data_IF_785389922799
#
_entry.id   IF_785389922799
#
_cell.length_a   1.000
_cell.length_b   1.000
_cell.length_c   1.000
_cell.angle_alpha   90.00
_cell.angle_beta   90.00
_cell.angle_gamma   90.00
#
_symmetry.space_group_name_H-M   'P 1'
#
loop_
_entity.id
_entity.type
_entity.pdbx_description
1 polymer ?
#
# COMPACT_ATOMS: atom_id res chain seq x y z
N UNK A 1 1.09 -31.88 -38.27
CA UNK A 1 0.54 -31.97 -36.76
C UNK A 1 0.74 -30.36 -36.35
N UNK A 2 0.10 -30.04 -36.04
CA UNK A 2 0.42 -28.70 -35.55
C UNK A 2 0.45 -28.70 -33.92
N UNK A 3 2.01 -28.73 -33.55
CA UNK A 3 2.58 -28.27 -32.24
C UNK A 3 2.04 -27.70 -31.40
N UNK A 4 1.53 -27.68 -30.28
CA UNK A 4 0.82 -26.99 -29.17
C UNK A 4 2.16 -26.16 -28.78
N UNK A 5 1.74 -25.20 -28.03
CA UNK A 5 2.59 -24.22 -27.42
C UNK A 5 2.79 -25.50 -25.59
N UNK A 6 3.62 -24.72 -24.88
CA UNK A 6 3.92 -25.07 -23.47
C UNK A 6 2.86 -24.24 -22.98
N UNK A 7 2.68 -24.52 -21.59
CA UNK A 7 1.71 -24.18 -20.71
C UNK A 7 2.34 -22.26 -20.13
N UNK A 8 1.53 -21.06 -20.24
CA UNK A 8 1.58 -20.32 -20.17
C UNK A 8 1.96 -19.84 -18.55
N UNK A 9 1.49 -20.65 -17.83
CA UNK A 9 2.15 -20.40 -16.20
C UNK A 9 2.47 -22.07 -15.97
N UNK A 10 3.05 -21.72 -14.69
CA UNK A 10 4.02 -22.81 -13.63
C UNK A 10 2.93 -23.91 -13.23
N UNK A 11 3.41 -25.25 -13.07
CA UNK A 11 1.97 -26.19 -13.10
C UNK A 11 1.41 -26.06 -11.68
N UNK A 12 2.46 -25.56 -11.04
CA UNK A 12 2.15 -25.03 -9.49
C UNK A 12 1.35 -23.62 -9.09
N UNK A 13 1.17 -23.21 -10.12
CA UNK A 13 0.80 -21.86 -10.01
C UNK A 13 -0.67 -21.79 -9.31
N UNK A 14 -0.06 -21.67 -7.96
CA UNK A 14 -1.95 -21.66 -6.83
C UNK A 14 -2.44 -20.23 -6.72
N UNK A 15 -3.17 -19.59 -6.79
CA UNK A 15 -3.90 -18.52 -6.33
C UNK A 15 -4.96 -18.41 -5.93
N UNK A 16 -5.71 -19.41 -5.13
CA UNK A 16 -6.85 -20.06 -4.32
C UNK A 16 -6.85 -19.04 -3.18
N UNK A 17 -5.77 -18.33 -2.99
CA UNK A 17 -6.14 -17.41 -1.21
C UNK A 17 -5.94 -16.54 -1.66
N UNK A 18 -6.11 -15.52 -3.26
CA UNK A 18 -6.30 -14.01 -3.49
C UNK A 18 -7.81 -14.04 -3.70
N UNK A 19 -8.19 -13.16 -2.81
CA UNK A 19 -9.57 -12.62 -2.97
C UNK A 19 -9.91 -11.85 -3.77
N UNK A 20 -9.24 -11.16 -4.73
CA UNK A 20 -9.31 -10.46 -5.85
C UNK A 20 -8.48 -11.26 -7.27
N UNK A 21 -8.58 -10.45 -8.13
CA UNK A 21 -7.93 -10.58 -9.42
C UNK A 21 -8.03 -9.71 -10.44
N UNK A 22 -6.87 -9.03 -10.75
CA UNK A 22 -6.29 -7.71 -11.12
C UNK A 22 -6.97 -7.66 -12.62
N UNK A 23 -7.93 -6.94 -12.95
CA UNK A 23 -8.88 -6.44 -14.42
C UNK A 23 -7.87 -5.15 -15.59
N UNK A 24 -7.11 -5.59 -16.38
CA UNK A 24 -7.07 -4.58 -16.84
C UNK A 24 -8.30 -3.39 -17.88
N UNK A 25 -8.49 -2.89 -17.12
CA UNK A 25 -9.82 -2.47 -17.28
C UNK A 25 -9.94 -1.77 -19.12
N UNK A 26 -8.86 -0.74 -19.41
CA UNK A 26 -8.78 0.51 -20.07
C UNK A 26 -9.11 -0.77 -21.47
N UNK A 27 -7.55 -1.71 -21.75
CA UNK A 27 -7.20 -2.93 -22.26
C UNK A 27 -9.09 -3.75 -22.75
N UNK A 28 -9.46 -4.51 -21.55
CA UNK A 28 -10.51 -5.03 -21.97
C UNK A 28 -11.47 -4.30 -23.14
N UNK A 29 -12.08 -3.01 -22.25
CA UNK A 29 -12.91 -2.01 -23.02
C UNK A 29 -12.53 -1.56 -24.35
N UNK A 30 -11.34 -1.68 -24.58
CA UNK A 30 -10.80 -1.20 -25.80
C UNK A 30 -10.67 -2.73 -26.94
N UNK A 31 -11.02 -3.98 -26.62
CA UNK A 31 -10.78 -5.30 -27.08
C UNK A 31 -11.81 -5.35 -28.34
N UNK A 32 -11.49 -5.83 -29.10
CA UNK A 32 -12.54 -6.33 -29.86
C UNK A 32 -13.67 -7.65 -29.17
N UNK A 33 -13.30 -8.43 -28.50
CA UNK A 33 -14.04 -9.01 -28.23
C UNK A 33 -15.06 -8.44 -26.80
N UNK A 34 -14.69 -7.28 -26.12
CA UNK A 34 -15.73 -6.07 -25.85
C UNK A 34 -16.52 -5.28 -26.49
N UNK A 35 -16.13 -5.80 -27.88
CA UNK A 35 -17.11 -5.10 -28.63
C UNK A 35 -17.87 -5.72 -29.36
N UNK A 36 -17.87 -7.26 -29.19
CA UNK A 36 -19.17 -8.39 -29.54
C UNK A 36 -19.88 -8.52 -28.23
N UNK A 37 -19.20 -8.71 -27.10
CA UNK A 37 -19.69 -8.74 -26.06
C UNK A 37 -20.90 -7.15 -26.03
N UNK A 38 -20.61 -6.37 -26.48
CA UNK A 38 -21.47 -5.46 -26.57
C UNK A 38 -22.88 -5.27 -27.45
N UNK A 39 -22.57 -6.17 -28.07
CA UNK A 39 -23.59 -6.52 -29.31
C UNK A 39 -24.30 -7.56 -28.60
N UNK A 40 -23.71 -8.31 -27.77
CA UNK A 40 -24.73 -9.83 -27.37
C UNK A 40 -24.18 -9.82 -25.54
N UNK A 41 -24.70 -8.90 -25.06
CA UNK A 41 -24.33 -8.95 -23.15
C UNK A 41 -24.24 -10.28 -22.62
N UNK A 42 -24.98 -10.78 -23.16
CA UNK A 42 -24.69 -12.48 -22.45
C UNK A 42 -23.08 -12.62 -22.65
N UNK A 43 -22.71 -12.92 -23.73
CA UNK A 43 -21.17 -12.96 -23.84
C UNK A 43 -20.28 -12.88 -23.01
N UNK A 44 -20.39 -11.71 -22.95
CA UNK A 44 -19.57 -10.82 -21.52
C UNK A 44 -19.74 -11.34 -20.53
N UNK A 45 -20.69 -11.59 -19.57
CA UNK A 45 -21.14 -12.42 -18.44
C UNK A 45 -20.23 -14.16 -18.54
N UNK A 46 -20.08 -15.03 -19.81
CA UNK A 46 -19.94 -15.98 -20.26
C UNK A 46 -18.04 -15.66 -20.09
N UNK A 47 -17.89 -14.73 -20.64
CA UNK A 47 -15.77 -14.78 -20.59
C UNK A 47 -15.64 -14.37 -19.47
N UNK A 48 -15.98 -13.29 -18.54
CA UNK A 48 -15.39 -13.14 -17.16
C UNK A 48 -15.88 -14.44 -16.81
N UNK A 49 -16.60 -14.66 -16.38
CA UNK A 49 -17.04 -15.96 -15.38
C UNK A 49 -15.70 -16.77 -15.82
N UNK A 50 -15.78 -17.51 -16.93
CA UNK A 50 -14.43 -18.44 -17.35
C UNK A 50 -12.95 -17.74 -16.98
N UNK A 51 -12.60 -16.24 -17.25
CA UNK A 51 -11.72 -15.43 -16.38
C UNK A 51 -11.76 -15.86 -15.30
N UNK A 52 -12.53 -15.48 -14.32
CA UNK A 52 -12.22 -15.71 -12.53
C UNK A 52 -12.33 -16.57 -12.74
N UNK A 53 -12.90 -18.04 -12.83
CA UNK A 53 -12.88 -19.31 -12.79
C UNK A 53 -11.21 -20.05 -12.71
N UNK A 54 -10.77 -19.54 -14.11
CA UNK A 54 -8.93 -19.75 -14.37
C UNK A 54 -8.11 -19.09 -13.24
N UNK A 55 -8.75 -17.85 -13.05
CA UNK A 55 -7.50 -17.39 -11.92
C UNK A 55 -7.64 -17.85 -11.05
N UNK A 56 -8.04 -18.98 -10.16
CA UNK A 56 -8.28 -20.05 -8.95
C UNK A 56 -8.29 -21.14 -9.29
N UNK A 57 -8.13 -21.43 -10.72
CA UNK A 57 -7.34 -23.26 -11.09
C UNK A 57 -5.77 -23.42 -10.51
N UNK A 58 -5.49 -24.74 -10.68
CA UNK A 58 -4.46 -24.60 -10.61
C UNK A 58 -4.03 -25.97 -12.11
N UNK A 59 -3.11 -25.28 -12.84
CA UNK A 59 -2.48 -23.83 -12.92
C UNK A 59 -2.87 -23.01 -12.70
N UNK A 60 -3.00 -21.73 -12.12
CA UNK A 60 -3.71 -20.32 -12.39
C UNK A 60 -3.72 -20.07 -13.56
N UNK A 61 -4.55 -19.39 -14.06
CA UNK A 61 -5.04 -18.53 -15.68
C UNK A 61 -4.99 -20.20 -16.47
N UNK A 62 -5.67 -21.16 -16.07
CA UNK A 62 -6.09 -22.13 -17.02
C UNK A 62 -7.06 -22.90 -16.90
N UNK A 63 -7.85 -23.49 -17.76
CA UNK A 63 -9.23 -24.46 -17.54
C UNK A 63 -8.90 -25.35 -17.83
N UNK A 64 -9.71 -26.68 -17.77
CA UNK A 64 -9.93 -27.76 -18.63
C UNK A 64 -10.70 -27.74 -19.68
N UNK A 65 -9.90 -28.49 -20.92
CA UNK A 65 -10.82 -28.46 -22.51
C UNK A 65 -12.26 -29.61 -21.95
N UNK A 66 -12.62 -29.10 -21.42
CA UNK A 66 -13.91 -30.22 -21.46
C UNK A 66 -15.25 -29.49 -21.31
N UNK A 67 -16.20 -29.91 -22.09
CA UNK A 67 -17.56 -28.54 -22.11
C UNK A 67 -18.44 -28.78 -21.57
N UNK A 68 -18.41 -29.83 -20.36
CA UNK A 68 -18.97 -29.84 -18.94
C UNK A 68 -18.81 -28.78 -17.86
N UNK A 69 -17.06 -28.83 -18.05
CA UNK A 69 -16.04 -28.01 -16.86
C UNK A 69 -16.44 -26.40 -17.79
N UNK A 70 -16.38 -26.50 -18.67
CA UNK A 70 -16.23 -24.88 -19.48
C UNK A 70 -17.71 -24.41 -19.35
N UNK A 71 -18.66 -25.58 -19.57
CA UNK A 71 -19.88 -24.57 -19.28
C UNK A 71 -20.48 -24.51 -17.89
N UNK A 72 -19.78 -25.16 -16.87
CA UNK A 72 -20.26 -24.80 -15.55
C UNK A 72 -19.32 -23.70 -14.73
N UNK A 73 -17.87 -23.39 -15.53
CA UNK A 73 -17.48 -22.24 -15.14
C UNK A 73 -17.53 -20.76 -16.16
N UNK A 74 -18.68 -21.04 -17.07
CA UNK A 74 -19.24 -19.58 -17.86
C UNK A 74 -20.15 -19.52 -17.26
N UNK A 75 -20.75 -20.78 -16.36
CA UNK A 75 -22.76 -20.35 -15.89
C UNK A 75 -23.06 -20.39 -17.07
N UNK A 76 -22.81 -20.84 -17.76
CA UNK A 76 -23.77 -21.46 -19.11
C UNK A 76 -24.74 -22.27 -19.00
N UNK A 77 -25.81 -22.22 -19.42
CA UNK A 77 -26.77 -23.44 -19.78
C UNK A 77 -26.51 -23.90 -21.35
N UNK A 78 -26.26 -25.57 -20.93
CA UNK A 78 -25.95 -26.58 -22.17
C UNK A 78 -26.70 -26.76 -23.29
N UNK A 79 -27.73 -25.88 -23.12
CA UNK A 79 -29.07 -25.73 -24.82
C UNK A 79 -28.29 -24.34 -25.23
N UNK A 80 -27.72 -23.38 -24.65
CA UNK A 80 -26.52 -22.33 -25.43
C UNK A 80 -25.19 -22.21 -25.59
N UNK A 81 -25.02 -23.12 -25.12
CA UNK A 81 -23.08 -23.48 -25.40
C UNK A 81 -22.42 -23.75 -26.68
N UNK A 82 -22.84 -24.53 -27.03
CA UNK A 82 -22.72 -24.78 -28.75
C UNK A 82 -22.77 -23.18 -29.34
N UNK A 83 -23.40 -22.60 -28.80
CA UNK A 83 -23.85 -21.38 -30.19
C UNK A 83 -22.56 -20.43 -29.29
N UNK A 84 -22.22 -20.27 -28.48
CA UNK A 84 -21.26 -19.27 -27.77
C UNK A 84 -19.99 -19.51 -27.78
N UNK A 85 -19.53 -21.20 -27.33
CA UNK A 85 -18.70 -21.69 -26.87
C UNK A 85 -17.54 -21.31 -27.66
N UNK A 86 -17.22 -20.78 -28.90
CA UNK A 86 -16.21 -20.09 -30.00
C UNK A 86 -16.22 -18.85 -29.44
N UNK A 87 -17.11 -18.00 -29.08
CA UNK A 87 -17.32 -16.65 -28.76
C UNK A 87 -16.47 -16.56 -27.58
N UNK A 88 -17.27 -17.20 -26.48
CA UNK A 88 -16.93 -17.22 -24.65
C UNK A 88 -14.80 -17.65 -25.13
N UNK A 89 -14.45 -18.76 -25.91
CA UNK A 89 -13.29 -19.29 -25.74
C UNK A 89 -12.24 -18.65 -26.67
N UNK A 90 -13.18 -16.76 -26.58
CA UNK A 90 -12.16 -16.23 -28.29
C UNK A 90 -10.82 -15.69 -27.32
N UNK A 91 -9.63 -15.94 -28.15
CA UNK A 91 -8.36 -16.18 -27.24
C UNK A 91 -7.85 -16.73 -26.49
N UNK A 92 -8.24 -18.35 -25.99
CA UNK A 92 -7.98 -19.46 -25.30
C UNK A 92 -7.22 -20.34 -26.06
N UNK A 93 -5.94 -20.54 -25.42
CA UNK A 93 -4.40 -21.12 -26.46
C UNK A 93 -4.76 -22.71 -25.90
N UNK A 94 -5.39 -23.25 -26.39
CA UNK A 94 -4.89 -25.35 -25.64
C UNK A 94 -3.34 -25.89 -25.84
N UNK A 95 -2.51 -25.59 -24.71
CA UNK A 95 -1.59 -25.64 -24.60
C UNK A 95 -1.00 -27.81 -24.96
N UNK A 96 0.46 -27.89 -24.67
CA UNK A 96 0.79 -29.24 -24.59
C UNK A 96 0.01 -30.32 -23.62
N UNK A 97 -0.09 -29.44 -22.05
CA UNK A 97 -0.55 -30.23 -21.55
C UNK A 97 -2.17 -30.44 -21.59
N UNK A 98 -2.76 -30.48 -22.97
CA UNK A 98 -4.50 -30.31 -22.71
C UNK A 98 -5.18 -29.22 -21.75
N UNK A 99 -4.60 -28.45 -21.36
CA UNK A 99 -5.55 -27.25 -20.64
C UNK A 99 -5.71 -26.11 -21.65
N UNK A 100 -6.70 -24.97 -21.58
CA UNK A 100 -7.00 -23.99 -22.24
C UNK A 100 -6.37 -22.74 -21.28
N UNK A 101 -5.41 -22.23 -21.85
CA UNK A 101 -5.44 -20.93 -21.12
C UNK A 101 -5.31 -19.66 -21.87
N UNK A 102 -6.09 -18.22 -21.12
CA UNK A 102 -5.75 -16.67 -21.52
C UNK A 102 -5.13 -16.51 -21.02
N UNK A 103 -4.17 -15.96 -22.27
CA UNK A 103 -2.74 -15.15 -22.09
C UNK A 103 -2.86 -13.85 -21.35
N UNK A 104 -4.13 -12.98 -21.59
CA UNK A 104 -4.25 -12.15 -21.02
C UNK A 104 -4.29 -12.75 -18.91
N UNK A 105 -5.03 -12.98 -19.10
CA UNK A 105 -5.11 -13.90 -17.05
C UNK A 105 -4.04 -14.55 -17.23
N UNK A 106 -3.34 -14.79 -17.68
CA UNK A 106 -1.92 -15.55 -17.24
C UNK A 106 -1.22 -14.40 -16.86
N UNK A 107 -0.87 -13.53 -17.80
CA UNK A 107 0.12 -12.22 -17.91
C UNK A 107 -0.10 -11.80 -16.27
N UNK A 108 -1.63 -11.88 -15.76
CA UNK A 108 -1.70 -11.42 -14.53
C UNK A 108 -1.31 -12.78 -12.83
N UNK A 109 -1.85 -13.50 -13.82
CA UNK A 109 -1.05 -14.66 -12.89
C UNK A 109 0.48 -15.01 -12.63
N UNK A 110 1.15 -14.57 -14.03
CA UNK A 110 2.84 -14.35 -13.81
C UNK A 110 3.47 -13.72 -12.35
N UNK A 111 2.48 -12.53 -12.93
CA UNK A 111 2.90 -11.10 -11.67
C UNK A 111 2.48 -11.59 -9.91
N UNK A 112 1.19 -11.99 -10.11
CA UNK A 112 0.96 -12.78 -8.52
C UNK A 112 1.54 -13.53 -7.79
N UNK A 113 1.88 -14.41 -8.85
CA UNK A 113 2.19 -15.44 -8.49
C UNK A 113 4.35 -15.38 -8.10
N UNK A 114 4.92 -15.10 -9.03
CA UNK A 114 5.90 -14.47 -8.43
C UNK A 114 6.11 -13.56 -7.32
N UNK A 115 4.90 -12.60 -7.30
CA UNK A 115 5.21 -11.92 -6.07
C UNK A 115 5.04 -12.76 -4.45
N UNK A 116 3.95 -13.57 -4.54
CA UNK A 116 3.87 -14.79 -3.79
C UNK A 116 4.75 -15.37 -3.35
N UNK A 117 5.28 -15.81 -4.17
CA UNK A 117 6.96 -17.01 -4.57
C UNK A 117 8.04 -15.89 -3.72
N UNK A 118 8.32 -14.76 -3.96
CA UNK A 118 9.17 -13.41 -3.25
C UNK A 118 9.10 -13.58 -1.50
N UNK A 119 7.26 -13.65 -1.52
CA UNK A 119 7.07 -12.73 0.22
C UNK A 119 7.53 -14.27 1.11
N UNK A 120 6.57 -15.35 0.52
CA UNK A 120 6.96 -16.92 0.95
C UNK A 120 8.40 -16.93 1.13
N UNK A 121 9.44 -16.90 0.05
CA UNK A 121 10.97 -17.02 0.65
C UNK A 121 11.70 -16.19 1.40
N UNK A 122 10.88 -14.72 1.35
CA UNK A 122 11.36 -14.04 2.56
C UNK A 122 11.14 -14.08 3.92
N UNK A 123 9.52 -14.22 4.09
CA UNK A 123 8.97 -15.60 5.35
C UNK A 123 9.77 -15.97 6.06
N UNK A 124 9.98 -17.53 5.31
CA UNK A 124 11.08 -18.30 5.30
C UNK A 124 12.49 -18.52 6.00
N UNK A 125 13.00 -16.87 5.64
CA UNK A 125 14.25 -16.92 5.77
C UNK A 125 14.26 -16.10 7.28
N UNK A 126 13.25 -15.37 7.04
CA UNK A 126 12.94 -14.58 8.87
C UNK A 126 12.94 -15.08 9.80
N UNK A 127 11.78 -16.43 9.57
CA UNK A 127 11.15 -17.47 9.83
C UNK A 127 12.31 -18.47 11.00
N UNK A 128 13.30 -18.47 9.89
CA UNK A 128 14.59 -19.60 10.23
C UNK A 128 15.39 -18.31 11.33
N UNK A 129 15.77 -17.33 10.49
CA UNK A 129 16.37 -16.49 11.58
C UNK A 129 15.96 -16.20 12.82
N UNK A 130 14.55 -16.08 13.15
CA UNK A 130 13.97 -15.60 14.15
C UNK A 130 14.25 -16.94 15.06
N UNK A 131 14.02 -18.23 14.23
CA UNK A 131 14.38 -19.65 15.39
C UNK A 131 15.66 -19.51 15.91
N UNK A 132 16.77 -19.61 14.81
CA UNK A 132 17.95 -19.64 15.47
C UNK A 132 18.73 -18.91 16.85
N UNK A 133 17.97 -17.75 16.46
CA UNK A 133 17.85 -16.94 17.28
C UNK A 133 17.43 -17.23 19.08
N UNK A 134 16.22 -17.67 18.82
CA UNK A 134 15.76 -18.82 19.95
C UNK A 134 16.55 -19.52 20.26
N UNK A 135 16.59 -20.74 19.41
CA UNK A 135 17.27 -21.54 19.74
C UNK A 135 18.91 -21.30 20.20
N UNK A 136 19.76 -20.42 20.18
CA UNK A 136 20.56 -19.76 20.64
C UNK A 136 20.55 -18.77 21.99
N UNK A 137 20.20 -18.17 22.13
CA UNK A 137 18.95 -17.61 23.20
C UNK A 137 18.68 -18.38 24.23
N UNK A 138 18.32 -19.94 23.65
CA UNK A 138 18.21 -21.13 24.73
C UNK A 138 19.17 -21.76 25.96
N UNK A 139 19.59 -21.73 24.61
CA UNK A 139 21.66 -22.29 25.16
C UNK A 139 22.26 -21.17 25.29
N UNK A 140 22.55 -19.93 25.26
CA UNK A 140 22.66 -19.25 26.08
C UNK A 140 22.80 -18.94 27.43
N UNK A 141 21.73 -19.11 28.15
CA UNK A 141 20.61 -18.85 29.19
C UNK A 141 20.56 -20.67 29.56
N UNK A 142 21.11 -21.32 29.05
CA UNK A 142 21.19 -22.54 29.91
C UNK A 142 22.48 -22.76 30.39
N UNK A 143 23.23 -22.48 30.06
CA UNK A 143 24.89 -22.00 29.76
C UNK A 143 25.10 -20.94 31.45
N UNK A 144 25.02 -19.86 31.23
CA UNK A 144 24.42 -19.10 32.05
C UNK A 144 23.95 -19.77 33.45
N UNK A 145 22.45 -20.44 33.31
CA UNK A 145 22.06 -21.24 34.14
C UNK A 145 23.04 -21.91 35.15
N UNK A 146 23.92 -22.80 34.64
CA UNK A 146 24.59 -23.80 34.89
C UNK A 146 26.36 -23.26 35.64
N UNK A 147 26.31 -21.94 34.92
CA UNK A 147 27.61 -21.39 35.97
C UNK A 147 27.14 -20.48 37.08
N UNK A 148 25.63 -20.94 37.25
CA UNK A 148 24.81 -19.70 38.77
C UNK A 148 24.97 -18.80 38.33
N UNK A 149 24.97 -18.18 37.03
CA UNK A 149 24.41 -17.15 36.70
C UNK A 149 23.21 -16.56 36.46
N UNK A 150 22.64 -15.77 36.56
CA UNK A 150 20.71 -15.76 36.32
C UNK A 150 20.89 -14.47 35.57
N UNK A 151 20.33 -14.33 34.48
CA UNK A 151 20.01 -13.05 33.72
C UNK A 151 18.77 -12.63 33.66
N UNK A 152 18.22 -11.57 33.37
CA UNK A 152 16.78 -11.40 32.97
C UNK A 152 15.92 -11.94 32.13
N UNK A 153 15.27 -12.26 32.24
CA UNK A 153 14.52 -12.84 31.22
C UNK A 153 14.59 -12.04 29.47
N UNK A 154 14.86 -11.04 29.61
CA UNK A 154 14.67 -9.61 28.28
C UNK A 154 16.14 -9.70 28.17
N UNK A 155 17.29 -9.96 28.48
CA UNK A 155 18.44 -9.66 28.23
C UNK A 155 18.98 -9.75 26.99
N UNK A 156 19.47 -9.05 25.94
CA UNK A 156 19.91 -9.13 25.12
C UNK A 156 20.76 -10.27 24.50
N UNK A 157 20.56 -10.73 22.85
CA UNK A 157 21.44 -11.67 22.57
C UNK A 157 22.74 -11.38 22.48
N UNK A 158 23.33 -10.31 22.16
CA UNK A 158 24.51 -9.58 22.45
C UNK A 158 24.90 -9.57 23.59
N UNK A 159 24.38 -9.18 24.91
CA UNK A 159 24.59 -9.54 25.94
C UNK A 159 24.97 -10.86 26.87
N UNK A 160 24.08 -11.68 26.31
CA UNK A 160 24.44 -13.11 26.33
C UNK A 160 25.50 -13.35 26.33
N UNK A 161 25.40 -13.49 24.95
CA UNK A 161 26.80 -13.56 24.04
C UNK A 161 28.47 -13.23 24.90
N UNK A 162 28.23 -11.99 25.10
CA UNK A 162 29.00 -11.57 26.23
C UNK A 162 29.44 -11.94 27.44
N UNK A 163 28.76 -12.47 27.64
CA UNK A 163 28.33 -13.11 29.49
C UNK A 163 29.17 -14.39 29.24
N UNK A 164 28.70 -15.05 28.07
CA UNK A 164 29.25 -16.44 28.12
C UNK A 164 30.85 -16.48 27.66
N UNK A 165 30.65 -15.72 26.82
CA UNK A 165 32.40 -15.72 26.22
C UNK A 165 33.02 -15.14 27.39
N UNK A 166 32.89 -13.92 28.22
CA UNK A 166 33.51 -14.29 29.70
C UNK A 166 33.90 -15.03 30.46
N UNK A 167 32.48 -15.66 31.19
CA UNK A 167 32.77 -17.47 31.54
C UNK A 167 33.98 -18.13 30.83
N UNK A 168 33.85 -18.36 30.03
CA UNK A 168 34.91 -19.24 28.90
C UNK A 168 35.77 -18.76 29.15
N UNK A 169 36.60 -17.56 28.59
CA UNK A 169 37.94 -16.80 28.89
C UNK A 169 38.48 -17.15 30.62
N UNK A 170 37.42 -17.20 31.41
CA UNK A 170 37.64 -17.23 33.03
C UNK A 170 37.94 -18.83 33.38
N UNK A 171 37.21 -19.42 33.12
CA UNK A 171 37.54 -21.05 33.36
C UNK A 171 39.78 -21.52 32.67
N UNK A 172 39.61 -22.15 34.08
CA UNK A 172 40.95 -22.65 33.91
C UNK A 172 41.00 -24.02 32.84
N UNK A 173 41.68 -23.88 31.88
CA UNK A 173 42.28 -24.96 31.36
C UNK A 173 43.45 -26.39 32.20
N UNK A 174 42.25 -27.37 32.69
CA UNK A 174 41.79 -28.43 33.72
C UNK A 174 42.78 -28.42 35.48
N UNK A 175 41.93 -28.71 35.88
CA UNK A 175 41.54 -29.24 37.23
C UNK A 175 40.31 -29.33 38.10
N UNK A 176 40.51 -30.50 38.72
CA UNK A 176 39.56 -31.25 39.58
C UNK A 176 38.84 -30.55 40.75
N UNK A 177 37.52 -30.80 40.33
CA UNK A 177 36.24 -29.80 41.05
C UNK A 177 36.86 -30.16 42.56
N UNK A 178 36.37 -28.84 43.13
CA UNK A 178 35.49 -29.11 44.57
C UNK A 178 34.31 -28.91 44.52
N UNK A 179 33.60 -29.70 45.30
CA UNK A 179 32.18 -29.29 45.46
C UNK A 179 31.77 -28.12 46.22
N UNK A 180 30.77 -26.82 45.56
CA UNK A 180 30.28 -25.50 46.61
C UNK A 180 29.35 -25.83 46.50
N UNK A 181 28.61 -26.38 46.86
CA UNK A 181 27.23 -26.33 47.94
C UNK A 181 27.27 -25.34 49.49
N UNK A 182 26.85 -24.26 49.40
CA UNK A 182 27.06 -22.74 50.26
C UNK A 182 26.08 -21.81 49.63
N UNK A 183 24.59 -22.12 50.13
CA UNK A 183 24.04 -21.58 51.33
C UNK A 183 24.10 -20.45 51.61
N UNK A 184 22.50 -20.09 50.98
CA UNK A 184 21.52 -19.33 51.66
C UNK A 184 22.19 -17.73 52.78
N UNK A 185 21.41 -16.81 51.73
CA UNK A 185 21.08 -15.60 52.41
C UNK A 185 22.86 -14.47 53.32
N UNK A 186 21.90 -13.11 52.40
CA UNK A 186 21.97 -12.13 53.01
C UNK A 186 22.36 -10.85 52.13
N UNK A 187 20.62 -9.84 52.32
CA UNK A 187 20.28 -8.84 51.48
C UNK A 187 21.12 -7.85 52.22
N UNK A 188 21.65 -6.67 51.73
CA UNK A 188 22.59 -5.59 52.09
C UNK A 188 21.55 -4.89 50.30
N UNK A 189 21.07 -3.35 51.40
CA UNK A 189 20.16 -2.42 50.39
C UNK A 189 20.87 -1.19 50.56
N UNK A 190 21.09 -0.33 49.88
CA UNK A 190 21.23 1.30 49.88
C UNK A 190 21.52 1.81 48.43
N UNK A 191 21.26 2.82 48.24
CA UNK A 191 20.55 3.23 47.06
C UNK A 191 21.18 4.77 46.23
N UNK A 192 20.70 4.36 45.11
CA UNK A 192 20.72 5.49 43.94
C UNK A 192 21.45 5.78 42.37
N UNK A 193 20.93 5.54 41.72
CA UNK A 193 20.42 6.53 40.53
C UNK A 193 19.75 6.23 39.83
N UNK A 194 18.66 7.20 39.38
CA UNK A 194 17.44 6.96 38.53
C UNK A 194 18.13 7.46 37.81
N UNK A 195 17.74 6.38 36.16
CA UNK A 195 18.19 7.06 35.18
C UNK A 195 16.99 6.25 33.95
N UNK A 196 16.18 6.91 33.80
CA UNK A 196 14.68 6.48 33.85
C UNK A 196 14.96 6.45 32.14
N UNK A 197 14.35 5.31 31.01
CA UNK A 197 14.52 4.92 29.91
C UNK A 197 13.03 3.73 30.04
N UNK A 198 12.41 5.36 30.15
CA UNK A 198 10.87 4.84 29.58
C UNK A 198 10.67 5.38 28.14
N UNK A 199 11.26 4.49 27.30
CA UNK A 199 11.04 4.28 25.64
C UNK A 199 11.67 3.07 24.73
N UNK A 200 10.60 1.93 25.48
CA UNK A 200 10.10 1.33 23.96
C UNK A 200 9.30 0.09 24.78
N UNK A 201 7.77 0.95 24.40
CA UNK A 201 6.44 -0.12 24.91
C UNK A 201 5.64 0.92 23.79
N UNK A 202 5.54 0.56 22.85
CA UNK A 202 4.24 0.38 22.05
C UNK A 202 4.37 -0.57 20.58
N UNK A 203 3.98 -1.75 21.43
CA UNK A 203 2.98 -2.85 20.91
C UNK A 203 1.49 -2.48 20.59
N UNK A 204 1.08 -1.97 19.38
CA UNK A 204 -0.12 -1.86 19.35
C UNK A 204 -0.64 -2.93 18.17
N UNK A 205 -1.15 -4.22 18.78
CA UNK A 205 -2.54 -4.96 17.94
C UNK A 205 -3.51 -4.14 17.61
N UNK A 206 -3.80 -3.86 16.53
CA UNK A 206 -5.46 -3.51 16.34
C UNK A 206 -5.65 -5.04 14.97
N UNK A 207 -6.40 -5.90 15.92
CA UNK A 207 -7.38 -6.53 15.34
C UNK A 207 -8.54 -5.45 14.25
N UNK A 208 -8.65 -5.58 13.03
CA UNK A 208 -9.98 -5.02 12.51
C UNK A 208 -11.29 -5.65 12.59
N UNK A 209 -12.40 -5.67 13.35
CA UNK A 209 -13.08 -6.23 13.43
C UNK A 209 -14.59 -5.11 12.71
N UNK A 210 -14.81 -5.05 11.64
CA UNK A 210 -15.66 -4.77 10.81
C UNK A 210 -17.31 -4.66 11.27
N UNK A 211 -17.49 -3.40 11.63
CA UNK A 211 -18.94 -3.26 12.28
C UNK A 211 -19.51 -2.52 11.82
N UNK A 212 -20.60 -2.80 11.03
CA UNK A 212 -21.97 -2.01 10.65
C UNK A 212 -22.25 -0.26 11.31
N UNK A 213 -22.44 0.34 10.52
CA UNK A 213 -23.13 1.51 10.48
C UNK A 213 -24.65 1.53 10.34
N UNK A 214 -25.48 2.07 11.60
CA UNK A 214 -26.92 2.35 11.55
C UNK A 214 -26.79 3.55 11.75
N UNK A 215 -27.62 4.13 10.70
CA UNK A 215 -28.63 5.07 10.51
C UNK A 215 -29.31 5.95 11.93
N UNK A 216 -29.37 7.32 11.65
CA UNK A 216 -30.64 7.88 12.38
C UNK A 216 -30.61 9.65 11.96
N UNK A 217 -31.72 9.86 11.54
CA UNK A 217 -32.02 11.53 11.02
C UNK A 217 -32.70 11.98 12.48
N UNK A 218 -33.26 13.03 12.17
CA UNK A 218 -33.14 14.36 13.17
C UNK A 218 -34.29 15.30 13.53
N UNK A 219 -33.84 15.80 14.87
CA UNK A 219 -34.93 16.59 15.49
C UNK A 219 -34.17 18.39 15.48
N UNK A 220 -34.88 19.01 15.38
CA UNK A 220 -35.43 20.25 15.45
C UNK A 220 -35.89 20.70 16.68
N UNK A 221 -35.79 22.30 16.81
CA UNK A 221 -36.63 23.42 16.78
C UNK A 221 -35.42 24.84 17.18
N UNK A 222 -35.66 25.76 16.86
CA UNK A 222 -36.57 26.96 16.29
C UNK A 222 -36.34 27.82 17.74
N UNK A 223 -35.62 29.11 17.18
CA UNK A 223 -35.81 30.72 17.18
C UNK A 223 -36.80 30.89 18.76
N UNK A 224 -37.20 32.62 19.47
CA UNK A 224 -35.72 33.90 19.07
C UNK A 224 -36.18 34.40 20.18
N UNK A 225 -35.73 35.98 20.11
CA UNK A 225 -35.09 36.49 19.18
C UNK A 225 -35.49 38.50 19.82
N UNK A 226 -34.24 39.12 19.50
CA UNK A 226 -34.86 40.43 19.75
C UNK A 226 -34.72 41.61 19.24
N UNK A 227 -35.62 42.65 18.67
CA UNK A 227 -35.86 43.76 18.45
C UNK A 227 -34.70 44.39 18.78
N UNK A 228 -34.30 45.73 18.17
CA UNK A 228 -35.29 46.97 17.32
C UNK A 228 -34.70 48.02 16.33
N UNK A 229 -34.85 48.64 15.99
CA UNK A 229 -34.56 49.49 14.75
C UNK A 229 -33.86 50.56 14.71
N UNK A 230 -32.97 51.49 13.49
CA UNK A 230 -33.19 52.88 13.03
C UNK A 230 -32.18 53.87 14.45
N UNK A 231 -31.59 54.17 13.26
CA UNK A 231 -30.91 55.71 13.03
C UNK A 231 -30.30 56.18 11.75
N UNK A 232 -30.80 56.75 10.92
CA UNK A 232 -29.76 57.24 9.85
C UNK A 232 -28.84 58.98 10.29
N UNK A 233 -27.76 58.66 9.49
CA UNK A 233 -26.79 59.65 9.91
C UNK A 233 -26.01 59.73 8.79
N UNK A 234 -25.62 60.34 7.57
CA UNK A 234 -24.84 60.79 6.64
C UNK A 234 -23.54 60.78 7.37
N UNK A 235 -22.40 60.31 6.85
CA UNK A 235 -21.27 59.26 7.52
C UNK A 235 -19.99 60.18 8.10
N UNK A 236 -19.73 59.66 8.78
CA UNK A 236 -18.25 60.83 9.90
C UNK A 236 -16.95 60.32 8.66
N UNK A 237 -15.67 60.82 8.49
CA UNK A 237 -14.99 60.94 7.74
C UNK A 237 -14.51 59.56 7.58
N UNK A 238 -13.45 58.92 6.27
CA UNK A 238 -12.33 58.08 6.40
C UNK A 238 -11.42 57.91 6.89
N UNK A 239 -11.21 57.22 7.89
CA UNK A 239 -9.87 57.47 8.69
C UNK A 239 -8.72 57.30 7.33
N UNK A 240 -7.84 57.95 7.24
CA UNK A 240 -6.85 57.86 6.45
C UNK A 240 -5.93 56.33 6.72
N UNK A 241 -5.64 55.43 5.93
CA UNK A 241 -5.21 54.34 6.00
C UNK A 241 -3.09 53.92 7.19
N UNK A 242 -3.50 53.65 7.74
CA UNK A 242 -2.55 52.68 8.16
C UNK A 242 -1.88 52.99 9.62
N UNK A 243 -1.74 52.06 10.53
CA UNK A 243 -0.76 50.72 10.22
C UNK A 243 -1.04 49.58 10.42
N UNK A 244 -0.49 48.58 9.85
CA UNK A 244 -0.44 47.44 10.07
C UNK A 244 -1.62 46.38 10.45
N UNK A 245 -2.16 46.29 9.93
CA UNK A 245 -3.43 44.92 10.08
C UNK A 245 -2.60 43.88 9.94
N UNK A 246 -2.68 42.81 11.23
CA UNK A 246 -1.64 41.33 11.55
C UNK A 246 -1.94 40.51 10.02
N UNK A 247 -0.82 40.11 9.58
CA UNK A 247 -1.39 38.81 8.47
C UNK A 247 -2.25 38.07 8.28
N UNK A 248 -2.53 37.29 9.90
CA UNK A 248 -4.13 36.79 10.02
C UNK A 248 -5.25 37.28 9.53
N UNK A 249 -5.46 38.94 10.32
CA UNK A 249 -6.18 39.07 9.99
C UNK A 249 -6.42 39.61 8.53
N UNK A 250 -5.56 40.13 7.69
CA UNK A 250 -5.93 39.90 6.48
C UNK A 250 -6.47 38.72 5.82
N UNK A 251 -5.76 37.78 5.84
CA UNK A 251 -5.81 36.44 5.36
C UNK A 251 -7.55 36.30 5.98
N UNK A 252 -8.33 36.03 7.05
CA UNK A 252 -9.51 35.68 7.38
C UNK A 252 -10.33 37.11 6.68
N UNK A 253 -9.85 38.34 6.66
CA UNK A 253 -10.93 39.58 5.75
C UNK A 253 -10.55 38.88 4.19
N UNK A 254 -9.50 38.24 3.74
CA UNK A 254 -9.56 37.69 2.17
C UNK A 254 -10.73 36.85 1.84
N UNK A 255 -10.49 35.47 3.06
CA UNK A 255 -11.41 34.50 2.88
C UNK A 255 -13.01 34.89 3.06
N UNK A 256 -13.15 35.76 4.15
CA UNK A 256 -14.15 36.46 3.81
C UNK A 256 -15.03 37.05 2.88
N UNK A 257 -14.54 37.78 2.14
CA UNK A 257 -14.41 38.39 1.20
C UNK A 257 -15.12 37.23 -0.14
N UNK A 258 -14.05 36.37 -0.68
CA UNK A 258 -14.62 35.37 -1.32
C UNK A 258 -15.53 34.79 -0.85
N UNK A 259 -16.02 33.74 -0.11
CA UNK A 259 -16.93 33.40 0.62
C UNK A 259 -18.33 34.16 0.63
N UNK A 260 -18.33 35.56 0.84
CA UNK A 260 -19.29 36.26 0.37
C UNK A 260 -19.57 36.40 -1.03
N UNK A 261 -18.57 36.90 -2.04
CA UNK A 261 -18.66 36.67 -3.33
C UNK A 261 -19.16 35.70 -3.64
N UNK A 262 -19.36 34.21 -3.38
CA UNK A 262 -19.69 33.07 -3.78
C UNK A 262 -21.84 32.78 -3.23
N UNK A 263 -21.84 34.15 -2.33
CA UNK A 263 -22.99 33.63 -1.65
C UNK A 263 -22.91 32.60 -0.61
N UNK A 264 -21.58 32.38 0.07
CA UNK A 264 -21.50 31.29 1.29
C UNK A 264 -20.95 31.84 2.39
N UNK A 265 -21.16 31.54 3.66
CA UNK A 265 -21.17 32.21 4.85
C UNK A 265 -19.24 31.56 5.32
N UNK A 266 -18.79 32.07 5.68
CA UNK A 266 -16.94 31.87 6.04
C UNK A 266 -16.91 32.67 7.75
N UNK A 267 -16.80 31.48 8.21
CA UNK A 267 -16.68 31.40 9.86
C UNK A 267 -15.30 31.73 9.94
N UNK A 268 -14.18 31.67 9.34
CA UNK A 268 -12.54 32.08 9.04
C UNK A 268 -12.50 33.26 10.04
N UNK A 269 -11.63 33.19 11.21
CA UNK A 269 -11.30 34.12 11.98
C UNK A 269 -9.94 34.29 11.82
N UNK A 270 -9.32 35.68 12.13
CA UNK A 270 -7.99 35.61 12.09
C UNK A 270 -7.32 35.11 13.32
N UNK A 271 -8.23 34.44 14.39
CA UNK A 271 -7.44 33.53 15.54
C UNK A 271 -7.40 31.89 15.38
N UNK A 272 -7.61 32.00 14.11
CA UNK A 272 -7.71 30.57 13.92
C UNK A 272 -6.40 30.23 13.71
N UNK A 273 -5.60 28.84 14.59
CA UNK A 273 -4.46 28.07 13.93
C UNK A 273 -4.20 28.28 12.84
N UNK A 274 -5.08 27.42 11.84
CA UNK A 274 -4.60 27.26 10.14
C UNK A 274 -3.90 28.68 9.74
N UNK A 275 -4.94 29.54 10.11
CA UNK A 275 -4.67 30.88 9.49
C UNK A 275 -3.40 32.05 10.38
N UNK A 276 -3.37 31.59 11.55
CA UNK A 276 -1.83 31.94 12.38
C UNK A 276 -0.39 31.09 11.55
N UNK A 277 -0.90 29.61 11.21
CA UNK A 277 -0.18 29.17 10.74
C UNK A 277 0.57 29.94 9.37
N UNK A 278 -0.10 30.00 8.28
CA UNK A 278 -0.06 30.48 7.01
C UNK A 278 0.82 31.68 7.22
N UNK A 279 0.14 32.72 8.40
CA UNK A 279 1.07 34.17 8.10
C UNK A 279 2.62 33.93 8.67
N UNK A 280 2.58 32.99 9.51
CA UNK A 280 4.06 32.40 10.29
C UNK A 280 4.71 31.84 9.01
N UNK A 281 4.11 30.97 8.36
CA UNK A 281 4.87 30.53 7.00
C UNK A 281 5.27 31.45 5.44
N UNK A 282 4.35 32.40 5.83
CA UNK A 282 4.79 33.12 4.80
C UNK A 282 4.02 33.50 3.56
N UNK A 283 2.70 32.61 3.81
CA UNK A 283 2.24 32.04 2.08
C UNK A 283 1.32 33.57 1.94
N UNK A 284 1.45 33.53 0.75
CA UNK A 284 1.43 34.87 0.03
C UNK A 284 -0.15 35.22 -0.67
N UNK A 285 -0.91 36.00 -0.83
CA UNK A 285 -2.26 36.35 -1.29
C UNK A 285 -2.56 35.94 -2.40
N UNK A 286 -1.63 35.40 -3.43
CA UNK A 286 -1.71 34.97 -4.45
C UNK A 286 -1.91 33.20 -4.71
N UNK A 287 -0.56 32.65 -3.64
CA UNK A 287 -1.09 31.22 -2.94
C UNK A 287 -1.86 30.76 -2.46
N UNK A 288 -2.47 31.92 -1.30
CA UNK A 288 -3.95 31.85 -1.22
C UNK A 288 -5.01 31.49 -1.94
N UNK A 289 -4.83 32.34 -2.57
CA UNK A 289 -5.92 32.55 -3.55
C UNK A 289 -5.92 31.73 -4.31
N UNK A 290 -4.87 30.60 -5.03
CA UNK A 290 -4.52 29.83 -5.79
C UNK A 290 -5.25 28.19 -4.78
N UNK A 291 -4.75 28.32 -3.75
CA UNK A 291 -5.09 27.12 -3.34
C UNK A 291 -7.05 27.12 -2.75
N UNK A 292 -7.75 28.66 -2.52
CA UNK A 292 -9.18 28.76 -2.59
C UNK A 292 -9.82 28.23 -3.55
N UNK A 293 -9.10 28.62 -4.99
CA UNK A 293 -9.26 28.34 -6.09
C UNK A 293 -9.78 26.78 -5.92
N UNK A 294 -9.04 26.11 -5.99
CA UNK A 294 -9.10 24.44 -6.10
C UNK A 294 -9.96 24.10 -4.92
N UNK A 295 -9.85 24.49 -3.94
CA UNK A 295 -10.78 23.58 -2.77
C UNK A 295 -12.62 24.52 -3.01
N UNK A 296 -12.68 25.10 -3.63
CA UNK A 296 -14.00 25.68 -4.72
C UNK A 296 -14.03 24.27 -5.44
N UNK A 297 -13.31 24.30 -6.31
CA UNK A 297 -13.38 23.17 -7.40
C UNK A 297 -14.07 21.50 -6.94
N UNK A 298 -13.12 21.62 -5.70
CA UNK A 298 -13.10 19.95 -5.25
C UNK A 298 -14.47 19.93 -4.93
N UNK A 299 -14.81 21.11 -3.93
CA UNK A 299 -16.60 21.18 -3.40
C UNK A 299 -17.51 20.81 -4.87
N UNK A 300 -17.30 21.65 -6.01
CA UNK A 300 -18.10 21.75 -6.77
C UNK A 300 -18.47 20.38 -7.83
N UNK A 301 -16.71 19.43 -7.82
CA UNK A 301 -16.95 18.42 -7.98
C UNK A 301 -17.50 17.42 -7.41
N UNK A 302 -17.88 17.50 -6.04
CA UNK A 302 -18.32 16.46 -4.69
C UNK A 302 -19.72 16.91 -4.65
N UNK A 303 -20.24 18.02 -5.12
CA UNK A 303 -21.44 18.30 -5.22
C UNK A 303 -21.65 18.97 -3.30
N UNK A 304 -20.81 19.63 -2.90
CA UNK A 304 -20.94 20.04 -1.16
C UNK A 304 -20.88 21.43 -1.12
N UNK A 305 -22.31 22.01 -1.17
CA UNK A 305 -22.76 23.06 -0.83
C UNK A 305 -21.95 24.21 0.59
N UNK A 306 -21.12 23.47 1.22
CA UNK A 306 -21.03 23.97 2.42
C UNK A 306 -19.54 25.21 1.95
N UNK A 307 -19.43 26.32 2.93
CA UNK A 307 -18.55 27.11 2.36
C UNK A 307 -17.01 27.04 3.22
N UNK A 308 -16.07 27.08 2.38
CA UNK A 308 -14.86 26.82 2.37
C UNK A 308 -14.14 27.26 3.67
N UNK A 309 -14.29 26.27 4.77
CA UNK A 309 -13.35 26.30 6.19
C UNK A 309 -11.97 26.36 6.73
N UNK A 310 -11.07 26.99 7.13
CA UNK A 310 -9.30 27.02 7.29
C UNK A 310 -9.18 25.84 7.54
N UNK A 311 -9.31 24.51 7.68
CA UNK A 311 -8.59 23.83 7.64
C UNK A 311 -9.01 22.92 6.33
N UNK A 312 -10.42 22.47 5.94
CA UNK A 312 -10.21 22.15 4.53
C UNK A 312 -9.25 23.05 3.50
N UNK A 313 -9.30 24.17 3.71
CA UNK A 313 -8.09 24.69 2.50
C UNK A 313 -6.87 24.78 2.65
N UNK A 314 -6.64 24.56 4.52
CA UNK A 314 -4.93 23.78 4.82
C UNK A 314 -4.53 22.82 3.53
N UNK A 315 -5.46 21.57 3.59
CA UNK A 315 -5.05 20.59 2.34
C UNK A 315 -4.68 21.33 1.02
N UNK A 316 -5.54 22.74 0.97
CA UNK A 316 -4.58 23.09 -0.82
C UNK A 316 -3.62 23.86 -0.67
N UNK A 317 -3.57 24.79 0.40
CA UNK A 317 -2.45 25.27 0.98
C UNK A 317 -1.45 24.66 0.96
N UNK A 318 -1.21 23.59 1.64
CA UNK A 318 -0.01 22.82 1.63
C UNK A 318 0.16 22.37 -0.01
N UNK A 319 -0.76 21.86 -0.59
CA UNK A 319 -0.46 21.46 -2.49
C UNK A 319 0.13 22.43 -2.50
N UNK A 320 -0.27 23.64 -3.14
CA UNK A 320 0.09 24.95 -3.32
C UNK A 320 1.46 24.93 -2.81
N UNK A 321 1.94 25.09 -1.75
CA UNK A 321 3.51 25.51 -1.18
C UNK A 321 4.50 24.17 -1.69
N UNK A 322 3.80 22.52 -1.70
CA UNK A 322 4.55 21.95 -2.20
C UNK A 322 3.95 21.19 -3.22
N UNK A 323 4.02 21.60 -4.82
CA UNK A 323 3.54 21.20 -5.32
C UNK A 323 4.14 19.93 -6.05
N UNK A 324 3.43 18.77 -6.10
CA UNK A 324 4.08 17.54 -6.48
C UNK A 324 5.09 17.60 -8.08
N UNK A 325 6.28 17.49 -7.76
CA UNK A 325 7.13 17.65 -9.05
C UNK A 325 6.74 17.02 -10.02
N UNK A 326 5.90 18.02 -11.08
CA UNK A 326 5.23 17.85 -12.68
C UNK A 326 4.93 18.77 -13.31
N UNK A 327 6.01 18.35 -14.56
CA UNK A 327 6.43 19.31 -15.60
C UNK A 327 5.21 19.49 -16.27
N UNK A 328 5.41 20.92 -16.76
CA UNK A 328 4.61 21.38 -18.06
C UNK A 328 4.22 20.84 -19.16
N UNK A 329 2.68 20.86 -19.56
CA UNK A 329 2.39 19.85 -20.67
C UNK A 329 2.46 20.29 -21.73
N UNK A 330 3.44 21.38 -22.44
CA UNK A 330 2.99 21.07 -23.57
C UNK A 330 4.41 20.69 -24.04
N UNK A 331 3.83 19.72 -25.12
CA UNK A 331 4.25 18.69 -25.89
C UNK A 331 5.40 18.14 -25.08
N UNK A 332 5.30 17.32 -24.52
CA UNK A 332 5.62 15.46 -24.42
C UNK A 332 5.54 14.50 -24.24
N UNK A 333 5.54 12.97 -25.09
CA UNK A 333 5.10 12.17 -25.11
C UNK A 333 5.10 11.43 -23.89
N UNK A 334 4.61 10.75 -23.14
CA UNK A 334 4.88 10.68 -21.43
C UNK A 334 5.80 9.80 -21.16
N UNK A 335 6.55 10.23 -20.08
CA UNK A 335 8.00 9.65 -19.56
C UNK A 335 7.49 7.86 -19.48
N UNK A 336 8.45 7.20 -20.31
CA UNK A 336 8.05 6.05 -19.41
C UNK A 336 9.61 5.46 -18.83
N UNK A 337 8.61 4.78 -17.52
CA UNK A 337 9.47 4.87 -16.20
C UNK A 337 10.49 3.58 -16.98
N UNK A 338 11.72 4.08 -16.50
CA UNK A 338 13.04 2.92 -17.55
C UNK A 338 13.04 1.50 -16.67
N UNK A 339 12.27 1.36 -15.43
CA UNK A 339 12.35 0.50 -14.91
C UNK A 339 10.64 -0.08 -14.80
N UNK A 340 9.96 0.34 -15.52
CA UNK A 340 8.40 -0.30 -15.97
C UNK A 340 8.70 -1.30 -16.17
N UNK A 341 9.11 -2.10 -16.63
CA UNK A 341 9.50 -3.80 -17.27
C UNK A 341 10.12 -4.73 -16.03
N UNK A 342 10.23 -4.11 -15.23
CA UNK A 342 10.42 -4.79 -13.54
C UNK A 342 9.51 -5.10 -13.08
N UNK A 343 8.69 -4.45 -13.56
CA UNK A 343 7.28 -4.60 -12.89
C UNK A 343 5.94 -5.97 -13.11
N UNK A 344 6.22 -6.33 -14.25
CA UNK A 344 5.46 -7.38 -14.66
C UNK A 344 6.61 -8.26 -15.40
N UNK A 345 6.12 -9.33 -15.55
CA UNK A 345 6.73 -10.88 -15.77
C UNK A 345 6.97 -10.98 -17.46
N UNK A 346 6.25 -10.33 -17.87
CA UNK A 346 5.95 -10.12 -19.21
C UNK A 346 7.29 -9.44 -20.00
N UNK A 347 7.46 -8.41 -18.90
CA UNK A 347 8.66 -6.78 -19.04
C UNK A 347 9.97 -7.40 -18.36
N UNK A 348 9.69 -8.40 -17.66
CA UNK A 348 11.16 -9.48 -17.01
C UNK A 348 11.77 -10.14 -18.30
N UNK A 349 10.22 -11.00 -18.71
CA UNK A 349 11.31 -12.26 -20.08
C UNK A 349 11.57 -11.27 -21.51
N UNK A 350 10.65 -10.28 -21.78
CA UNK A 350 11.08 -9.30 -22.39
C UNK A 350 12.47 -8.72 -22.80
N UNK A 351 12.64 -8.64 -21.12
CA UNK A 351 14.33 -8.16 -21.19
C UNK A 351 15.65 -9.35 -21.10
N UNK A 352 14.98 -10.40 -20.55
CA UNK A 352 15.52 -11.59 -20.34
C UNK A 352 16.18 -12.29 -21.90
N UNK A 353 14.84 -12.09 -22.84
CA UNK A 353 15.01 -12.28 -24.34
C UNK A 353 16.23 -11.03 -24.78
N UNK A 354 16.10 -10.05 -25.04
CA UNK A 354 17.07 -8.75 -24.97
C UNK A 354 18.57 -8.94 -24.56
N UNK A 355 18.96 -9.55 -23.49
CA UNK A 355 19.44 -10.02 -22.73
C UNK A 355 20.25 -11.38 -22.77
N UNK A 356 19.92 -11.98 -23.55
CA UNK A 356 20.23 -14.16 -24.10
C UNK A 356 19.83 -14.31 -23.10
N UNK A 357 18.85 -14.40 -21.99
CA UNK A 357 18.87 -15.18 -20.91
C UNK A 357 17.81 -15.92 -20.59
N UNK A 358 17.78 -17.06 -20.66
CA UNK A 358 16.90 -18.06 -21.02
C UNK A 358 16.60 -19.08 -19.36
N UNK A 359 15.66 -19.25 -19.00
CA UNK A 359 15.05 -19.73 -17.64
C UNK A 359 15.58 -20.90 -17.88
N UNK A 360 16.03 -21.85 -16.79
CA UNK A 360 16.90 -22.94 -16.69
C UNK A 360 15.38 -23.95 -16.38
N UNK A 361 16.02 -25.60 -16.97
CA UNK A 361 14.74 -26.67 -16.05
C UNK A 361 14.88 -26.59 -14.88
N UNK A 362 13.51 -26.11 -13.93
CA UNK A 362 13.19 -26.45 -12.63
C UNK A 362 14.03 -24.92 -11.94
N UNK A 363 14.23 -24.18 -12.47
CA UNK A 363 14.93 -22.60 -11.52
C UNK A 363 13.40 -22.18 -11.76
N UNK A 364 13.60 -21.78 -10.26
CA UNK A 364 12.36 -20.67 -9.80
C UNK A 364 11.87 -19.11 -10.16
N UNK A 365 10.85 -19.01 -10.66
CA UNK A 365 10.87 -17.54 -11.12
C UNK A 365 11.79 -16.23 -10.72
N UNK A 366 11.25 -16.24 -9.05
CA UNK A 366 12.37 -15.20 -8.43
C UNK A 366 13.64 -15.36 -8.65
N UNK A 367 14.00 -16.80 -8.99
CA UNK A 367 15.68 -16.87 -9.56
C UNK A 367 15.89 -16.18 -10.72
N UNK A 368 15.49 -16.42 -11.69
CA UNK A 368 15.19 -16.30 -12.86
C UNK A 368 15.19 -14.60 -13.02
N UNK A 369 14.43 -14.17 -12.12
CA UNK A 369 14.11 -12.40 -12.10
C UNK A 369 15.11 -11.84 -11.37
N UNK A 370 15.53 -12.64 -10.78
CA UNK A 370 17.22 -12.07 -9.85
C UNK A 370 18.63 -12.29 -11.50
N UNK A 371 18.30 -13.30 -11.99
CA UNK A 371 19.34 -13.42 -12.37
C UNK A 371 19.60 -11.78 -13.87
N UNK A 372 18.27 -12.09 -14.25
CA UNK A 372 17.73 -10.85 -15.37
C UNK A 372 17.88 -9.53 -14.91
N UNK A 373 17.28 -9.17 -13.57
CA UNK A 373 18.09 -8.08 -13.00
C UNK A 373 19.33 -7.61 -13.13
N UNK A 374 20.13 -8.61 -12.37
CA UNK A 374 21.41 -8.67 -12.28
C UNK A 374 22.02 -8.62 -13.90
N UNK A 375 21.73 -9.23 -14.79
CA UNK A 375 22.51 -8.84 -15.95
C UNK A 375 21.88 -7.74 -16.41
N UNK A 376 20.73 -6.94 -16.05
CA UNK A 376 20.31 -5.47 -16.98
C UNK A 376 20.90 -4.46 -15.88
N UNK A 377 21.83 -5.15 -14.94
CA UNK A 377 22.52 -3.86 -14.17
C UNK A 377 21.43 -3.09 -13.14
N UNK A 378 20.36 -3.75 -12.66
CA UNK A 378 19.48 -3.15 -11.51
C UNK A 378 20.13 -2.96 -10.10
N UNK A 379 20.40 -1.53 -9.92
CA UNK A 379 21.12 -1.57 -8.23
C UNK A 379 19.75 -2.35 -6.97
N UNK A 380 20.59 -2.32 -6.17
CA UNK A 380 20.23 -2.47 -4.61
C UNK A 380 18.95 -1.56 -4.33
N UNK A 381 19.15 -0.16 -4.96
CA UNK A 381 17.94 0.94 -4.82
C UNK A 381 17.12 1.26 -6.20
N UNK A 382 17.16 0.60 -6.76
CA UNK A 382 16.77 0.72 -8.03
C UNK A 382 15.03 -0.67 -7.26
N UNK A 383 15.83 -1.70 -6.96
CA UNK A 383 15.08 -2.64 -6.72
C UNK A 383 13.86 -2.07 -5.13
N UNK A 384 14.90 -1.27 -4.44
CA UNK A 384 13.71 -0.79 -3.32
C UNK A 384 13.06 0.18 -4.00
N UNK A 385 13.90 1.12 -4.50
CA UNK A 385 12.58 2.27 -5.42
C UNK A 385 11.41 1.22 -6.09
N UNK A 386 11.44 0.58 -6.93
CA UNK A 386 10.39 -0.39 -7.97
C UNK A 386 9.48 -1.08 -6.12
N UNK A 387 9.76 -1.98 -5.49
CA UNK A 387 9.12 -2.01 -4.42
C UNK A 387 8.50 -0.61 -3.59
N UNK A 388 9.00 -0.12 -3.31
CA UNK A 388 8.31 1.04 -2.38
C UNK A 388 7.57 1.81 -2.65
N UNK A 389 7.12 1.94 -4.36
CA UNK A 389 6.36 2.69 -5.05
C UNK A 389 4.77 1.35 -5.07
N UNK A 390 4.97 0.26 -4.81
CA UNK A 390 3.85 -0.58 -4.62
C UNK A 390 3.13 -0.81 -3.09
N UNK A 391 3.51 0.04 -2.04
CA UNK A 391 2.95 -0.03 -0.81
C UNK A 391 3.00 -0.98 -0.45
N UNK A 392 3.92 -2.12 0.11
CA UNK A 392 4.76 -2.54 0.77
C UNK A 392 5.46 -1.56 2.22
N UNK A 393 4.88 -0.93 2.94
CA UNK A 393 5.54 -0.75 4.11
C UNK A 393 6.81 -1.37 4.92
N UNK A 394 7.65 -1.41 4.75
CA UNK A 394 8.83 -1.84 5.46
C UNK A 394 8.62 -1.78 6.96
#
# INVERSE_FOLDING_TARGET
>A
MTTRPDPLTPPDSDLGDFAFMPLMVARLRKSKAWVKAKRNPALGFYMMNLWMAAWHEVPAGSLEDDDDVLMDAAMCEPAKWARVREDALRGWVLCSDGRLYHPVVCEQVMDAWTSKLERRDRNEHENNRKRLEREERSKLFAELKAAGIHKPWNTSLADLRATVQVLTTLQPADGPTPDRNLSAGQVEDSPGTVRDLSRLRQGQGQGQGQGYIKEKEPAAASSPGSTAQDSAGAPPPSPSPSPTSSRPTQIAVLLRGWERARGAMCTVTSSNPHVNAWAEHGVTDEQLREAYDLAVQDREKNHDPSGINAGFLDVFVSKVLNPAPGESRVKAVPPTDPLAWTLKWSGVEAKAKELGIEQQPGELSPAFKARVHAAAGITDEDRRRVLADFGERI
#
